data_IF_491587483688
#
_entry.id   IF_491587483688
#
_cell.length_a   1.000
_cell.length_b   1.000
_cell.length_c   1.000
_cell.angle_alpha   90.00
_cell.angle_beta   90.00
_cell.angle_gamma   90.00
#
_symmetry.space_group_name_H-M   'P 1'
#
loop_
_entity.id
_entity.type
_entity.pdbx_description
1 polymer ?
#
# COMPACT_ATOMS: atom_id res chain seq x y z
N UNK A 1 14.22 24.83 18.85
CA UNK A 1 14.34 24.49 17.43
C UNK A 1 12.91 24.74 16.66
N UNK A 2 12.28 25.62 15.96
CA UNK A 2 11.19 25.76 15.44
C UNK A 2 10.50 24.86 15.32
N UNK A 3 8.80 24.63 16.03
CA UNK A 3 8.15 23.31 15.55
C UNK A 3 7.70 23.21 14.23
N UNK A 4 8.73 23.02 13.17
CA UNK A 4 7.96 22.72 11.59
C UNK A 4 6.87 21.04 11.71
N UNK A 5 5.56 21.77 11.12
CA UNK A 5 4.87 21.00 10.48
C UNK A 5 5.34 19.75 9.39
N UNK A 6 6.30 20.24 9.20
CA UNK A 6 7.23 20.09 7.68
C UNK A 6 8.72 19.40 7.69
N UNK A 7 9.31 18.13 7.35
CA UNK A 7 10.28 17.95 7.77
C UNK A 7 10.91 17.85 6.21
N UNK A 8 11.73 18.24 5.44
CA UNK A 8 12.53 17.39 4.49
C UNK A 8 13.90 17.36 4.58
N UNK A 9 14.87 16.10 4.98
CA UNK A 9 15.82 15.47 4.24
C UNK A 9 16.15 14.93 3.58
N UNK A 10 17.44 16.32 2.95
CA UNK A 10 18.48 15.62 1.51
C UNK A 10 19.54 15.27 2.07
N UNK A 11 19.83 13.48 1.71
CA UNK A 11 21.32 13.76 1.38
C UNK A 11 22.02 13.49 3.15
N UNK A 12 21.05 12.66 3.70
CA UNK A 12 21.31 12.18 5.30
C UNK A 12 22.44 11.71 4.92
N UNK A 13 23.24 11.70 5.95
CA UNK A 13 24.91 11.05 6.22
C UNK A 13 25.22 11.24 8.13
N UNK A 14 25.59 9.83 8.09
CA UNK A 14 26.30 9.39 9.43
C UNK A 14 24.90 8.90 10.11
N UNK A 15 23.72 8.54 9.89
CA UNK A 15 23.05 7.87 10.14
C UNK A 15 22.44 6.75 9.43
N UNK A 16 21.86 5.39 9.82
CA UNK A 16 21.00 4.60 9.80
C UNK A 16 19.36 4.54 9.75
N UNK A 17 19.17 5.61 10.61
CA UNK A 17 17.37 5.82 10.82
C UNK A 17 17.16 7.60 10.44
N UNK A 18 16.25 7.70 9.81
CA UNK A 18 15.76 9.11 10.12
C UNK A 18 15.56 10.08 11.55
N UNK A 19 14.83 9.11 12.08
CA UNK A 19 14.04 9.35 13.61
C UNK A 19 14.39 8.61 14.41
N UNK A 20 14.66 8.88 15.28
CA UNK A 20 14.88 8.02 17.06
C UNK A 20 13.88 8.06 17.70
N UNK A 21 13.46 7.40 18.97
CA UNK A 21 12.76 7.39 20.16
C UNK A 21 12.67 8.76 20.75
N UNK A 22 13.37 9.08 20.76
CA UNK A 22 14.46 10.27 21.69
C UNK A 22 13.89 11.71 20.89
N UNK A 23 13.16 12.21 19.40
CA UNK A 23 12.92 12.94 19.19
C UNK A 23 11.16 13.58 18.69
N UNK A 24 10.83 12.71 19.98
CA UNK A 24 9.26 12.51 20.01
C UNK A 24 7.95 13.89 19.95
N UNK A 25 8.87 15.12 20.54
CA UNK A 25 8.22 16.21 20.67
C UNK A 25 8.08 16.55 19.04
N UNK A 26 9.06 16.09 18.07
CA UNK A 26 8.77 17.15 16.91
C UNK A 26 7.70 15.80 16.08
N UNK A 27 7.48 14.70 16.54
CA UNK A 27 6.17 13.70 15.80
C UNK A 27 5.49 14.46 16.21
N UNK A 28 4.64 15.02 17.05
CA UNK A 28 3.32 15.30 17.45
C UNK A 28 2.81 16.07 16.37
N UNK A 29 3.41 16.98 16.18
CA UNK A 29 2.84 18.19 15.29
C UNK A 29 3.10 17.91 13.55
N UNK A 30 4.51 17.14 13.17
CA UNK A 30 4.68 16.31 12.08
C UNK A 30 3.39 15.93 11.06
N UNK A 31 3.33 17.05 10.03
CA UNK A 31 2.43 16.67 9.10
C UNK A 31 3.12 15.94 7.58
N UNK A 32 4.59 16.53 7.55
CA UNK A 32 4.69 16.46 5.98
C UNK A 32 6.15 15.80 6.04
N UNK A 33 6.50 14.53 5.69
CA UNK A 33 7.89 14.05 5.92
C UNK A 33 7.82 13.69 4.71
N UNK A 34 9.33 14.43 4.22
CA UNK A 34 9.89 13.92 2.70
C UNK A 34 11.64 13.02 3.36
N UNK A 35 11.80 12.58 2.37
CA UNK A 35 13.65 11.70 2.99
C UNK A 35 14.14 11.67 1.65
N UNK A 36 14.69 12.01 1.13
CA UNK A 36 15.54 11.72 -0.49
C UNK A 36 17.09 11.56 -0.25
N UNK A 37 17.64 10.75 -1.02
CA UNK A 37 19.00 10.69 -1.42
C UNK A 37 19.90 10.56 -0.34
N UNK A 38 19.15 9.69 0.64
CA UNK A 38 20.32 9.44 1.65
C UNK A 38 20.55 7.80 1.71
N UNK A 39 21.64 7.88 0.86
CA UNK A 39 22.29 6.21 0.84
C UNK A 39 22.40 5.22 2.10
N UNK A 40 22.71 5.81 3.71
CA UNK A 40 22.92 5.20 4.44
C UNK A 40 21.63 4.90 5.39
N UNK A 41 20.25 5.59 4.88
CA UNK A 41 19.46 5.30 5.66
C UNK A 41 19.00 3.45 5.37
N UNK A 42 18.83 2.99 6.39
CA UNK A 42 18.18 1.68 6.06
C UNK A 42 16.71 1.83 6.88
N UNK A 43 16.08 2.54 7.85
CA UNK A 43 14.86 2.88 8.65
C UNK A 43 13.89 4.11 8.56
N UNK A 44 12.91 4.06 8.35
CA UNK A 44 12.75 6.06 8.70
C UNK A 44 11.81 6.03 10.20
N UNK A 45 11.68 4.66 10.92
CA UNK A 45 11.60 4.84 12.35
C UNK A 45 12.10 3.04 12.76
N UNK A 46 12.85 3.28 13.82
CA UNK A 46 13.55 2.50 14.38
C UNK A 46 13.12 2.45 15.64
N UNK A 47 12.19 1.37 16.44
CA UNK A 47 11.04 1.59 17.45
C UNK A 47 11.72 0.33 18.18
N UNK A 48 13.00 -0.54 17.77
CA UNK A 48 13.09 -1.81 18.77
C UNK A 48 13.76 -1.03 20.44
N UNK A 49 13.29 0.12 20.68
CA UNK A 49 13.65 0.67 21.58
C UNK A 49 11.60 0.84 22.71
N UNK A 50 11.56 0.05 24.07
CA UNK A 50 10.06 -0.06 24.65
C UNK A 50 9.45 0.63 24.80
N UNK A 51 9.80 2.00 24.65
CA UNK A 51 9.51 3.21 24.86
C UNK A 51 8.48 4.10 23.77
N UNK A 52 8.49 3.08 22.71
CA UNK A 52 7.91 3.79 21.71
C UNK A 52 6.16 3.12 21.71
N UNK A 53 6.13 2.33 23.22
CA UNK A 53 4.65 1.12 23.26
C UNK A 53 3.70 1.82 23.53
N UNK A 54 3.71 2.95 24.41
CA UNK A 54 2.83 3.97 25.17
C UNK A 54 2.18 4.48 24.62
N UNK A 55 2.73 5.70 23.41
CA UNK A 55 1.73 6.97 22.66
C UNK A 55 1.79 6.95 21.49
N UNK A 56 1.40 5.62 20.55
CA UNK A 56 1.56 5.63 19.13
C UNK A 56 2.22 6.00 18.02
N UNK A 57 2.32 5.59 17.09
CA UNK A 57 1.64 6.28 16.15
C UNK A 57 2.23 7.80 15.29
N UNK A 58 2.98 7.94 14.56
CA UNK A 58 2.69 9.81 14.22
C UNK A 58 1.29 10.20 13.94
N UNK A 59 0.64 10.74 14.80
CA UNK A 59 -0.63 11.09 15.02
C UNK A 59 -1.03 12.11 14.14
N UNK A 60 -0.13 12.81 13.99
CA UNK A 60 -0.31 14.01 12.99
C UNK A 60 -0.01 14.14 11.21
N UNK A 61 1.09 12.93 11.10
CA UNK A 61 1.24 12.65 9.67
C UNK A 61 0.45 12.42 8.73
N UNK A 62 -0.10 13.31 7.64
CA UNK A 62 -0.49 13.36 6.47
C UNK A 62 0.05 12.88 5.58
N UNK A 63 1.20 13.43 5.24
CA UNK A 63 2.56 13.09 3.57
C UNK A 63 3.68 11.98 4.11
N UNK A 64 3.83 11.07 3.56
CA UNK A 64 5.22 10.25 3.79
C UNK A 64 5.40 10.90 2.36
N UNK A 65 6.81 10.64 1.77
CA UNK A 65 7.12 10.75 0.54
C UNK A 65 8.96 10.40 0.84
N UNK A 66 9.17 9.14 0.55
CA UNK A 66 10.62 8.36 0.05
C UNK A 66 11.22 8.55 -1.41
N UNK A 67 12.75 9.00 -0.88
CA UNK A 67 13.20 9.10 -2.16
C UNK A 67 14.78 8.83 -2.23
N UNK A 68 14.75 7.85 -3.30
CA UNK A 68 16.36 7.30 -3.44
C UNK A 68 16.67 7.15 -2.14
N UNK A 69 16.47 6.04 -1.73
CA UNK A 69 16.88 5.59 -0.66
C UNK A 69 17.20 3.84 -0.61
N UNK A 70 18.64 3.82 -1.29
CA UNK A 70 18.87 2.80 -1.70
C UNK A 70 19.16 1.42 -0.79
N UNK A 71 19.24 2.13 0.88
CA UNK A 71 19.70 0.63 1.65
C UNK A 71 18.10 0.94 2.50
N UNK A 72 17.09 1.35 1.94
CA UNK A 72 16.30 1.79 3.00
C UNK A 72 15.67 0.28 2.81
N UNK A 73 15.67 -0.60 3.62
CA UNK A 73 14.80 -2.70 4.04
C UNK A 73 13.78 -2.35 4.35
N UNK A 74 13.16 -1.05 5.54
CA UNK A 74 11.96 -1.00 6.01
C UNK A 74 11.54 0.44 6.36
N UNK A 75 9.99 0.58 6.26
CA UNK A 75 9.60 2.45 6.80
C UNK A 75 9.71 2.07 8.48
N UNK A 76 8.93 0.80 8.84
CA UNK A 76 9.40 1.00 10.65
C UNK A 76 9.72 -0.60 10.55
N UNK A 77 10.64 -0.55 11.60
CA UNK A 77 11.44 -1.43 12.31
C UNK A 77 11.06 -1.95 13.33
N UNK A 78 10.95 -2.59 14.26
CA UNK A 78 10.21 -3.11 15.39
C UNK A 78 8.93 -3.14 15.71
N UNK A 79 8.93 -3.63 17.40
CA UNK A 79 6.97 -3.85 17.15
C UNK A 79 6.26 -2.81 16.79
N UNK A 80 5.10 -3.17 16.40
CA UNK A 80 3.85 -2.24 16.31
C UNK A 80 3.25 -1.75 17.55
N UNK A 81 3.23 -0.18 17.99
CA UNK A 81 2.62 -0.17 19.67
C UNK A 81 1.53 -0.50 19.74
N UNK A 82 1.56 -0.89 20.91
CA UNK A 82 0.12 -1.32 21.18
C UNK A 82 -1.12 -0.15 21.80
N UNK A 83 -2.24 -0.32 21.37
CA UNK A 83 -2.97 1.25 21.50
C UNK A 83 -2.91 1.73 20.64
N UNK A 84 -2.57 1.36 19.31
CA UNK A 84 -2.41 1.72 17.87
C UNK A 84 -3.77 2.37 17.78
N UNK A 85 -4.61 2.90 17.19
CA UNK A 85 -6.29 3.06 16.89
C UNK A 85 -6.90 1.87 16.59
N UNK A 86 -7.34 1.86 17.51
CA UNK A 86 -8.48 0.82 17.26
C UNK A 86 -9.41 1.37 16.29
N UNK A 87 -9.70 0.53 15.28
CA UNK A 87 -11.07 0.37 15.23
C UNK A 87 -11.99 -0.74 15.02
N UNK A 88 -12.52 -0.23 15.67
CA UNK A 88 -13.71 -2.03 15.91
C UNK A 88 -14.15 -2.16 14.60
N UNK A 89 -14.03 -3.71 13.87
CA UNK A 89 -14.50 -3.78 12.91
C UNK A 89 -15.65 -4.63 12.85
N UNK A 90 -16.82 -4.31 12.98
CA UNK A 90 -17.95 -5.24 13.07
C UNK A 90 -18.03 -6.53 11.63
N UNK A 91 -17.51 -7.44 11.49
CA UNK A 91 -17.63 -8.46 10.95
C UNK A 91 -18.11 -9.70 11.43
N UNK A 92 -19.68 -10.56 11.03
CA UNK A 92 -19.91 -11.71 11.52
C UNK A 92 -18.77 -12.62 12.19
N UNK A 93 -19.12 -12.51 13.67
CA UNK A 93 -18.12 -13.64 14.54
C UNK A 93 -16.43 -13.45 14.93
N UNK A 94 -15.42 -12.16 14.40
CA UNK A 94 -14.72 -12.64 14.48
C UNK A 94 -14.00 -10.57 15.15
N UNK A 95 -14.00 -10.68 16.04
CA UNK A 95 -12.99 -9.03 16.34
C UNK A 95 -11.41 -9.12 16.17
N UNK A 96 -11.39 -8.60 15.23
CA UNK A 96 -9.90 -8.13 14.78
C UNK A 96 -9.64 -6.86 15.40
N UNK A 97 -8.53 -7.01 15.89
CA UNK A 97 -7.80 -5.44 15.96
C UNK A 97 -6.86 -5.16 14.97
N UNK A 98 -7.21 -4.08 14.24
CA UNK A 98 -6.27 -3.35 13.51
C UNK A 98 -5.42 -2.14 13.99
N UNK A 99 -4.07 -2.26 13.72
CA UNK A 99 -3.03 -1.42 14.38
C UNK A 99 -2.67 -0.05 12.59
N UNK A 100 -3.09 0.98 13.13
CA UNK A 100 -3.06 2.38 12.73
C UNK A 100 -1.60 2.97 13.44
N UNK A 101 -0.49 2.71 12.05
CA UNK A 101 1.03 3.41 12.26
C UNK A 101 0.67 4.81 12.11
N UNK A 102 0.03 5.58 10.99
CA UNK A 102 -0.42 6.82 10.77
C UNK A 102 -1.34 7.00 10.28
N UNK A 103 -2.05 7.34 11.63
CA UNK A 103 -3.41 7.34 11.39
C UNK A 103 -3.94 8.80 10.40
N UNK A 104 -3.07 9.46 10.02
CA UNK A 104 -4.21 10.65 9.55
C UNK A 104 -3.08 10.82 7.96
N UNK A 105 -2.33 9.48 7.78
CA UNK A 105 -1.88 9.28 6.31
C UNK A 105 -2.84 9.35 4.90
N UNK A 106 -2.81 10.71 4.53
CA UNK A 106 -3.36 10.63 3.26
C UNK A 106 -2.66 10.51 1.75
N UNK A 107 -1.49 10.51 2.06
CA UNK A 107 -0.30 10.34 1.00
C UNK A 107 0.89 9.73 1.06
N UNK A 108 1.06 8.07 0.63
CA UNK A 108 2.03 7.63 0.42
C UNK A 108 2.54 7.69 -0.70
N UNK A 109 3.83 8.39 -0.96
CA UNK A 109 4.65 8.14 -2.30
C UNK A 109 6.19 7.74 -2.01
N UNK A 110 6.94 6.26 -2.24
CA UNK A 110 7.43 5.39 -2.46
C UNK A 110 8.50 5.05 -4.12
N UNK A 111 9.60 5.93 -3.84
CA UNK A 111 10.52 6.14 -5.34
C UNK A 111 11.86 5.92 -4.95
N UNK A 112 11.74 4.83 -6.10
CA UNK A 112 13.51 4.56 -6.33
C UNK A 112 14.49 3.79 -4.76
N UNK A 113 13.41 2.60 -4.63
CA UNK A 113 14.05 1.73 -3.31
C UNK A 113 14.07 0.67 -3.31
N UNK A 114 15.18 0.81 -4.12
CA UNK A 114 15.56 -0.93 -4.64
C UNK A 114 15.50 -2.24 -3.54
N UNK A 115 16.08 -2.13 -2.14
CA UNK A 115 16.12 -2.55 -1.13
C UNK A 115 14.67 -3.22 -0.18
N UNK A 116 13.98 -2.33 -0.46
CA UNK A 116 11.99 -2.27 0.04
C UNK A 116 11.60 -3.56 -0.14
N UNK A 117 11.22 -4.01 0.70
CA UNK A 117 10.64 -5.33 0.66
C UNK A 117 8.92 -5.33 1.42
N UNK A 118 8.96 -4.85 2.49
CA UNK A 118 7.66 -4.93 3.29
C UNK A 118 7.93 -3.29 4.03
N UNK A 119 6.58 -3.21 4.23
CA UNK A 119 6.23 -1.20 4.99
C UNK A 119 6.48 -1.54 6.65
N UNK A 120 6.49 -2.99 7.30
CA UNK A 120 7.01 -2.99 9.18
C UNK A 120 7.58 -4.59 9.20
N UNK A 121 8.39 -4.61 9.71
CA UNK A 121 8.80 -5.80 10.32
C UNK A 121 8.04 -6.43 11.82
N UNK A 122 7.52 -7.81 11.94
CA UNK A 122 7.17 -8.29 13.46
C UNK A 122 8.58 -8.73 13.71
N UNK A 123 8.77 -7.77 15.37
CA UNK A 123 9.42 -8.77 16.37
C UNK A 123 8.03 -9.65 16.96
N UNK A 124 8.22 -10.66 16.81
CA UNK A 124 6.97 -11.64 17.93
C UNK A 124 7.01 -11.51 19.22
N UNK A 125 6.47 -10.38 20.15
CA UNK A 125 5.92 -10.59 21.43
C UNK A 125 5.17 -12.11 21.65
N UNK A 126 6.28 -13.05 22.20
CA UNK A 126 5.59 -14.42 22.72
C UNK A 126 4.23 -14.37 23.77
N UNK A 127 3.40 -15.11 22.96
CA UNK A 127 2.20 -15.47 23.24
C UNK A 127 0.94 -15.86 22.88
N UNK A 128 0.88 -16.84 22.51
CA UNK A 128 -0.70 -17.82 22.22
C UNK A 128 -1.09 -17.51 20.93
N UNK A 129 -1.54 -17.81 19.71
CA UNK A 129 -2.26 -18.21 18.87
C UNK A 129 -1.29 -19.26 17.85
N UNK A 130 -2.23 -20.25 18.01
CA UNK A 130 -2.00 -21.84 17.25
C UNK A 130 -2.86 -20.85 16.24
N UNK A 131 -2.66 -20.94 14.97
CA UNK A 131 -2.94 -20.97 13.36
C UNK A 131 -1.39 -21.58 12.84
N UNK A 132 -1.63 -22.66 12.29
CA UNK A 132 -1.47 -23.63 11.18
C UNK A 132 -0.58 -22.58 9.76
N UNK A 133 0.83 -23.40 9.73
CA UNK A 133 1.14 -23.44 8.58
C UNK A 133 1.09 -22.63 6.82
N UNK A 134 1.26 -20.99 7.63
CA UNK A 134 1.33 -20.16 6.61
C UNK A 134 2.50 -19.75 6.07
N UNK A 135 2.69 -20.29 4.62
CA UNK A 135 3.87 -19.59 4.03
C UNK A 135 3.68 -17.91 4.52
N UNK A 136 5.01 -17.86 4.61
CA UNK A 136 5.50 -16.08 5.42
C UNK A 136 5.38 -15.74 3.65
N UNK A 137 4.16 -14.78 3.26
CA UNK A 137 3.16 -14.14 2.49
C UNK A 137 3.92 -12.77 2.60
N UNK A 138 5.67 -12.97 1.93
CA UNK A 138 6.03 -11.24 1.72
C UNK A 138 4.93 -10.48 1.00
N UNK A 139 4.15 -9.61 1.57
CA UNK A 139 3.29 -8.97 0.77
C UNK A 139 3.73 -7.58 2.10
N UNK A 140 3.70 -6.20 1.10
CA UNK A 140 4.10 -4.80 1.85
C UNK A 140 3.38 -4.36 2.75
N UNK A 141 2.18 -4.42 2.77
CA UNK A 141 1.27 -4.29 3.90
C UNK A 141 0.64 -5.51 4.36
N UNK A 142 1.53 -5.40 5.82
CA UNK A 142 0.69 -6.87 6.09
C UNK A 142 -0.59 -6.84 6.95
N UNK A 143 -1.22 -8.14 7.60
CA UNK A 143 -2.80 -8.26 7.86
C UNK A 143 -2.93 -7.16 9.19
N UNK A 144 -1.79 -6.76 9.64
CA UNK A 144 -2.41 -5.90 11.29
C UNK A 144 -1.78 -4.19 11.01
N UNK A 145 -1.78 -3.87 10.11
CA UNK A 145 -1.48 -2.68 9.27
C UNK A 145 -2.39 -1.90 8.53
N UNK A 146 -3.42 -1.37 8.98
CA UNK A 146 -4.37 -0.42 8.63
C UNK A 146 -4.03 1.16 7.98
N UNK A 147 -4.24 2.00 7.00
CA UNK A 147 -4.47 3.41 6.42
C UNK A 147 -6.07 3.49 6.32
N UNK A 148 -6.87 3.52 7.12
CA UNK A 148 -8.30 3.72 6.22
C UNK A 148 -8.50 4.88 5.78
N UNK A 149 -7.55 6.51 6.28
CA UNK A 149 -7.71 7.32 5.84
C UNK A 149 -6.58 7.76 4.35
N UNK A 150 -5.70 6.81 4.11
CA UNK A 150 -4.90 6.58 2.90
C UNK A 150 -5.45 7.26 1.26
N UNK A 151 -5.35 8.55 0.89
CA UNK A 151 -6.18 9.17 -0.41
C UNK A 151 -5.44 8.53 -1.86
N UNK A 152 -4.20 8.52 -1.25
CA UNK A 152 -3.07 8.27 -2.21
C UNK A 152 -1.83 7.33 -2.23
N UNK A 153 -1.56 6.39 -3.09
CA UNK A 153 -0.35 5.47 -2.83
C UNK A 153 0.22 5.28 -4.26
N UNK A 154 1.54 6.01 -4.51
CA UNK A 154 2.34 6.08 -5.49
C UNK A 154 3.43 5.30 -5.17
N UNK A 155 3.87 4.02 -6.03
CA UNK A 155 4.94 3.03 -6.15
C UNK A 155 5.95 3.40 -7.00
N UNK A 156 6.71 3.99 -7.21
CA UNK A 156 8.09 4.01 -8.46
C UNK A 156 9.12 3.35 -8.23
N UNK A 157 9.24 1.97 -9.05
CA UNK A 157 11.24 1.83 -9.09
C UNK A 157 11.00 1.07 -7.77
N UNK A 158 10.50 0.09 -7.65
CA UNK A 158 9.93 -0.91 -6.15
C UNK A 158 10.55 -2.00 -6.74
N UNK A 159 12.01 -2.45 -7.05
CA UNK A 159 12.53 -3.59 -7.93
C UNK A 159 12.16 -5.22 -7.00
N UNK A 160 11.66 -5.07 -5.64
CA UNK A 160 11.85 -6.19 -5.18
C UNK A 160 10.22 -6.44 -4.80
N UNK A 161 9.28 -5.53 -4.96
CA UNK A 161 7.89 -5.39 -4.68
C UNK A 161 7.34 -6.54 -5.19
N UNK A 162 6.92 -7.67 -4.72
CA UNK A 162 5.68 -8.95 -5.52
C UNK A 162 4.12 -8.79 -5.40
N UNK A 163 3.87 -8.20 -3.79
CA UNK A 163 2.34 -8.37 -3.22
C UNK A 163 2.19 -7.15 -2.52
N UNK A 164 1.05 -6.38 -2.72
CA UNK A 164 0.99 -4.93 -1.84
C UNK A 164 0.43 -5.44 -0.87
N UNK A 165 -0.51 -6.27 -0.79
CA UNK A 165 -1.96 -5.96 0.09
C UNK A 165 -1.87 -7.70 0.49
N UNK A 166 -1.20 -7.97 2.07
CA UNK A 166 -2.01 -9.30 2.90
C UNK A 166 -3.41 -9.73 2.46
N UNK A 167 -3.31 -11.07 2.27
CA UNK A 167 -4.81 -12.31 1.59
C UNK A 167 -5.86 -11.64 2.85
N UNK A 168 -5.52 -11.64 4.13
CA UNK A 168 -6.31 -11.45 5.41
C UNK A 168 -5.90 -10.31 5.52
N UNK A 169 -6.14 -8.79 4.70
CA UNK A 169 -6.69 -7.59 4.80
C UNK A 169 -8.31 -7.69 5.95
N UNK A 170 -8.11 -6.56 6.71
CA UNK A 170 -9.35 -6.88 7.45
C UNK A 170 -9.80 -5.76 6.60
N UNK A 171 -11.25 -5.27 6.85
CA UNK A 171 -12.51 -4.74 6.22
C UNK A 171 -11.85 -3.44 6.13
N UNK A 172 -12.30 -2.51 5.45
CA UNK A 172 -12.00 -1.05 5.76
C UNK A 172 -10.42 -0.25 5.96
N UNK A 173 -9.71 -1.44 5.91
CA UNK A 173 -7.83 -1.15 5.80
C UNK A 173 -7.74 0.16 4.94
N UNK A 174 -8.08 0.22 3.52
CA UNK A 174 -7.73 1.25 2.80
C UNK A 174 -9.52 1.74 2.18
N UNK A 175 -10.46 1.89 2.77
CA UNK A 175 -11.36 2.50 2.13
C UNK A 175 -11.22 3.63 1.54
N UNK A 176 -10.37 4.23 2.18
CA UNK A 176 -10.85 6.11 1.90
C UNK A 176 -9.58 6.02 0.48
N UNK A 177 -8.98 4.96 -0.33
CA UNK A 177 -7.85 5.35 -1.20
C UNK A 177 -8.60 5.40 -2.20
N UNK A 178 -8.22 6.73 -3.18
CA UNK A 178 -8.39 6.75 -4.26
C UNK A 178 -7.92 7.08 -5.58
N UNK A 179 -6.59 7.44 -5.20
CA UNK A 179 -5.01 6.98 -6.56
C UNK A 179 -4.89 6.15 -5.93
N UNK A 180 -4.45 5.25 -6.91
CA UNK A 180 -3.01 4.09 -7.03
C UNK A 180 -2.83 4.19 -8.20
N UNK A 181 -1.28 4.68 -7.45
CA UNK A 181 -0.26 4.70 -9.05
C UNK A 181 1.10 4.16 -9.10
N UNK A 182 1.11 3.26 -9.97
CA UNK A 182 2.24 2.17 -9.99
C UNK A 182 3.38 2.55 -11.36
N UNK A 183 4.95 2.42 -11.11
CA UNK A 183 5.58 2.75 -11.78
C UNK A 183 7.21 1.99 -11.77
N UNK A 184 7.40 1.06 -13.09
CA UNK A 184 8.49 0.36 -12.73
C UNK A 184 8.75 -0.72 -11.37
N UNK A 185 7.68 -0.71 -11.41
CA UNK A 185 7.53 -2.41 -10.74
C UNK A 185 7.85 -4.05 -10.94
N UNK A 186 8.98 -4.25 -11.76
CA UNK A 186 9.26 -5.37 -12.48
C UNK A 186 8.91 -6.86 -12.06
N UNK A 187 8.67 -6.62 -10.68
CA UNK A 187 8.65 -8.12 -9.86
C UNK A 187 6.84 -8.39 -9.06
N UNK A 188 6.44 -7.25 -9.67
CA UNK A 188 4.80 -7.06 -9.27
C UNK A 188 3.78 -8.47 -9.95
N UNK A 189 3.16 -8.99 -9.25
CA UNK A 189 2.39 -10.20 -9.34
C UNK A 189 0.79 -9.60 -9.39
N UNK A 190 0.33 -8.72 -8.54
CA UNK A 190 -1.08 -8.44 -8.39
C UNK A 190 -1.13 -7.22 -8.29
N UNK A 191 -2.34 -6.40 -8.87
CA UNK A 191 -2.70 -5.32 -8.22
C UNK A 191 -3.37 -5.14 -6.82
N UNK A 192 -4.54 -5.88 -7.22
CA UNK A 192 -5.56 -6.11 -5.95
C UNK A 192 -6.23 -7.25 -6.13
N UNK A 193 -5.50 -8.17 -5.58
CA UNK A 193 -6.94 -9.39 -5.44
C UNK A 193 -8.39 -9.12 -5.08
N UNK A 194 -8.98 -10.53 -6.16
CA UNK A 194 -10.59 -9.51 -6.00
C UNK A 194 -10.96 -9.90 -5.04
N UNK A 195 -10.47 -10.51 -3.66
CA UNK A 195 -11.53 -11.06 -2.37
C UNK A 195 -11.24 -9.75 -1.28
N UNK A 196 -10.33 -8.93 -2.02
CA UNK A 196 -9.80 -7.69 -1.11
C UNK A 196 -10.16 -6.30 -1.76
N UNK A 197 -10.98 -6.64 -2.72
CA UNK A 197 -11.73 -5.59 -4.16
C UNK A 197 -12.51 -4.70 -2.56
N UNK A 198 -13.12 -5.43 -2.00
CA UNK A 198 -14.36 -4.38 -0.89
C UNK A 198 -13.29 -3.84 -0.31
N UNK A 199 -12.13 -3.56 -0.04
CA UNK A 199 -11.28 -2.76 1.19
C UNK A 199 -11.08 -1.27 0.10
N UNK A 200 -11.13 -1.01 -1.44
CA UNK A 200 -11.20 -0.29 -2.36
C UNK A 200 -12.46 0.68 -2.82
N UNK A 201 -13.37 1.08 -1.72
CA UNK A 201 -14.72 1.41 -2.10
C UNK A 201 -14.47 2.46 -2.96
N UNK A 202 -13.65 3.62 -2.63
CA UNK A 202 -13.46 5.01 -2.96
C UNK A 202 -12.07 5.22 -4.06
N UNK A 203 -12.12 3.94 -4.66
CA UNK A 203 -11.08 4.04 -5.99
C UNK A 203 -11.44 4.82 -7.05
N UNK A 204 -11.21 5.43 -7.58
CA UNK A 204 -11.26 6.82 -8.72
C UNK A 204 -10.12 6.44 -10.09
N UNK A 205 -9.02 6.16 -9.34
CA UNK A 205 -7.73 6.01 -10.68
C UNK A 205 -6.90 4.40 -10.19
N UNK A 206 -6.88 4.42 -11.49
CA UNK A 206 -5.33 3.55 -11.33
C UNK A 206 -4.49 3.70 -12.37
N UNK A 207 -3.22 4.24 -12.34
CA UNK A 207 -2.28 4.17 -13.42
C UNK A 207 -1.32 3.05 -13.24
N UNK A 208 -1.23 2.26 -13.85
CA UNK A 208 -0.09 1.26 -13.85
C UNK A 208 0.91 1.32 -15.15
N UNK A 209 2.28 1.82 -14.82
CA UNK A 209 2.98 1.28 -15.89
C UNK A 209 4.07 0.68 -15.52
N UNK A 210 5.22 -0.03 -16.82
CA UNK A 210 6.31 -1.11 -16.83
C UNK A 210 6.27 -1.77 -15.85
N UNK A 211 5.51 -2.20 -15.34
CA UNK A 211 5.29 -3.60 -14.49
C UNK A 211 5.16 -4.82 -15.14
N UNK A 212 5.86 -5.59 -15.59
CA UNK A 212 6.70 -6.55 -16.54
C UNK A 212 5.82 -7.98 -15.90
N UNK A 213 5.98 -7.71 -14.75
CA UNK A 213 5.29 -9.50 -14.06
C UNK A 213 3.64 -9.18 -13.54
N UNK A 214 3.19 -8.05 -13.91
CA UNK A 214 1.72 -8.06 -13.30
C UNK A 214 0.68 -9.00 -14.58
N UNK A 215 0.22 -10.16 -14.06
CA UNK A 215 -0.56 -10.52 -14.79
C UNK A 215 -2.06 -10.61 -14.88
N UNK A 216 -2.51 -10.03 -13.65
CA UNK A 216 -4.02 -9.45 -13.33
C UNK A 216 -4.25 -7.84 -12.60
N UNK A 217 -5.20 -7.30 -13.29
CA UNK A 217 -5.92 -6.14 -12.73
C UNK A 217 -7.53 -6.48 -11.96
N UNK A 218 -7.70 -5.79 -10.83
CA UNK A 218 -8.48 -5.93 -10.24
C UNK A 218 -9.64 -6.69 -10.82
N UNK A 219 -10.37 -7.23 -10.27
CA UNK A 219 -11.49 -8.19 -10.82
C UNK A 219 -12.97 -7.69 -9.78
N UNK A 220 -14.11 -7.32 -10.09
CA UNK A 220 -15.48 -7.40 -9.57
C UNK A 220 -15.52 -8.54 -8.81
N UNK A 221 -15.90 -9.13 -7.98
CA UNK A 221 -16.06 -10.45 -7.92
C UNK A 221 -18.02 -10.40 -8.08
N UNK A 222 -18.32 -11.45 -8.90
CA UNK A 222 -19.83 -11.79 -9.19
C UNK A 222 -20.38 -10.68 -9.82
N UNK A 223 -20.05 -10.36 -10.85
CA UNK A 223 -20.45 -9.40 -11.94
C UNK A 223 -20.97 -8.27 -11.35
N UNK A 224 -20.55 -7.69 -9.73
CA UNK A 224 -20.51 -6.36 -8.39
C UNK A 224 -19.62 -5.78 -9.42
N UNK A 225 -19.68 -5.05 -10.89
CA UNK A 225 -19.18 -3.90 -11.54
C UNK A 225 -19.33 -2.44 -10.50
N UNK A 226 -20.10 -2.72 -9.27
CA UNK A 226 -20.48 -1.80 -8.34
C UNK A 226 -19.05 -0.96 -7.53
N UNK A 227 -18.16 -2.13 -7.57
CA UNK A 227 -16.33 -1.74 -6.47
C UNK A 227 -15.90 -0.77 -7.29
N UNK A 228 -15.59 -1.39 -9.23
CA UNK A 228 -14.80 -0.33 -9.99
C UNK A 228 -16.30 0.59 -10.35
N UNK A 229 -17.47 0.68 -9.95
CA UNK A 229 -18.10 2.49 -10.42
C UNK A 229 -18.12 2.94 -10.17
N UNK A 230 -16.89 3.78 -9.27
CA UNK A 230 -16.12 5.08 -8.79
C UNK A 230 -14.79 5.10 -9.44
N UNK A 231 -14.78 4.51 -10.31
CA UNK A 231 -13.40 4.46 -11.48
C UNK A 231 -13.45 5.41 -11.96
N UNK A 232 -13.10 6.30 -12.37
CA UNK A 232 -13.14 7.54 -13.25
C UNK A 232 -12.14 7.28 -14.52
N UNK A 233 -10.65 6.81 -13.72
CA UNK A 233 -9.29 6.33 -14.78
C UNK A 233 -8.73 5.55 -14.67
N UNK A 234 -8.57 5.01 -15.64
CA UNK A 234 -7.58 3.33 -15.83
C UNK A 234 -6.54 3.65 -16.71
N UNK A 235 -5.56 3.74 -16.56
CA UNK A 235 -4.01 3.79 -17.57
C UNK A 235 -3.29 2.67 -17.04
N UNK A 236 -2.92 2.03 -18.00
CA UNK A 236 -2.47 0.71 -18.25
C UNK A 236 -1.47 0.77 -19.70
N UNK A 237 -0.11 0.92 -19.04
CA UNK A 237 1.06 0.93 -20.29
C UNK A 237 1.92 -0.06 -20.14
N UNK A 238 2.44 -0.18 -21.05
CA UNK A 238 4.20 -1.10 -20.92
C UNK A 238 3.91 -3.08 -19.99
N UNK A 239 2.58 -3.47 -20.12
CA UNK A 239 2.31 -4.45 -19.36
C UNK A 239 2.24 -6.01 -20.15
N UNK A 240 3.77 -6.61 -20.45
CA UNK A 240 3.53 -7.96 -21.02
C UNK A 240 2.76 -8.91 -20.98
N UNK A 241 2.40 -8.95 -19.87
CA UNK A 241 2.48 -10.19 -19.18
C UNK A 241 0.52 -9.94 -18.81
N UNK A 242 0.34 -9.01 -18.83
CA UNK A 242 -1.62 -8.89 -18.34
C UNK A 242 -2.53 -9.54 -19.17
N UNK A 243 -3.02 -10.29 -18.58
CA UNK A 243 -3.76 -11.12 -19.23
C UNK A 243 -5.05 -10.87 -19.26
N UNK A 244 -5.79 -9.35 -20.26
CA UNK A 244 -7.15 -9.50 -20.77
C UNK A 244 -7.70 -10.46 -21.42
N UNK A 245 -8.83 -11.57 -20.76
CA UNK A 245 -9.46 -12.14 -21.25
C UNK A 245 -10.79 -11.32 -22.02
N UNK A 246 -11.32 -11.53 -23.49
CA UNK A 246 -12.42 -10.66 -24.03
C UNK A 246 -13.59 -11.74 -23.74
N UNK A 247 -14.92 -11.36 -23.35
CA UNK A 247 -15.79 -12.57 -22.99
C UNK A 247 -16.10 -13.36 -24.41
N UNK A 248 -15.87 -14.22 -24.38
CA UNK A 248 -16.55 -15.14 -24.97
C UNK A 248 -16.86 -16.39 -24.20
N UNK A 249 -18.27 -16.44 -23.98
CA UNK A 249 -19.08 -17.06 -24.06
C UNK A 249 -18.44 -18.54 -22.82
N UNK A 250 -18.55 -18.15 -21.55
CA UNK A 250 -19.11 -19.46 -20.74
C UNK A 250 -18.87 -19.12 -19.11
N UNK A 251 -20.16 -18.82 -18.36
CA UNK A 251 -20.08 -19.28 -16.88
C UNK A 251 -19.24 -18.41 -15.83
N UNK A 252 -18.14 -17.82 -16.56
CA UNK A 252 -17.31 -17.11 -15.44
C UNK A 252 -16.93 -15.55 -16.27
N UNK A 253 -17.63 -14.90 -15.16
CA UNK A 253 -18.02 -13.25 -15.98
C UNK A 253 -16.25 -12.72 -14.95
N UNK A 254 -15.67 -12.89 -15.73
CA UNK A 254 -14.09 -11.84 -15.91
C UNK A 254 -14.30 -10.80 -16.41
N UNK A 255 -14.29 -9.78 -15.85
CA UNK A 255 -14.36 -8.12 -16.36
C UNK A 255 -14.34 -7.97 -18.17
N UNK A 256 -15.68 -8.05 -18.37
CA UNK A 256 -16.26 -7.82 -20.04
C UNK A 256 -15.29 -7.58 -20.61
N UNK A 257 -15.23 -7.05 -21.60
CA UNK A 257 -14.37 -6.17 -22.63
C UNK A 257 -14.03 -4.58 -22.18
N UNK A 258 -12.59 -4.61 -22.68
CA UNK A 258 -12.78 -3.04 -22.23
C UNK A 258 -14.05 -1.83 -22.68
N UNK A 259 -14.86 -2.09 -23.33
CA UNK A 259 -16.37 -1.36 -24.04
C UNK A 259 -16.69 -1.58 -22.52
N UNK A 260 -17.09 -2.84 -21.67
CA UNK A 260 -18.15 -2.79 -20.58
C UNK A 260 -17.33 -1.65 -19.34
N UNK A 261 -16.11 -1.46 -19.55
CA UNK A 261 -15.59 -0.06 -18.27
C UNK A 261 -15.94 0.83 -18.86
N UNK A 262 -15.91 1.27 -20.35
CA UNK A 262 -16.46 2.55 -21.07
C UNK A 262 -17.93 2.81 -20.57
N UNK A 263 -18.64 1.52 -20.38
CA UNK A 263 -20.42 1.66 -19.78
C UNK A 263 -20.34 1.85 -18.44
N UNK A 264 -19.17 2.16 -17.45
CA UNK A 264 -19.44 2.08 -16.15
C UNK A 264 -19.73 4.04 -16.14
N UNK A 265 -20.51 4.86 -15.70
CA UNK A 265 -21.31 5.93 -15.37
C UNK A 265 -20.34 6.86 -15.22
N UNK A 266 -19.27 6.76 -14.49
CA UNK A 266 -18.48 7.78 -13.46
C UNK A 266 -16.95 7.68 -14.43
N UNK A 267 -16.71 6.56 -15.34
CA UNK A 267 -15.39 6.79 -16.31
C UNK A 267 -14.92 7.58 -17.63
N UNK A 268 -14.32 8.00 -16.98
CA UNK A 268 -13.58 9.42 -18.05
C UNK A 268 -12.70 9.04 -18.80
N UNK A 269 -11.50 7.87 -18.67
CA UNK A 269 -10.38 8.13 -19.21
C UNK A 269 -10.16 6.61 -18.94
N UNK A 270 -10.00 6.05 -20.52
CA UNK A 270 -9.38 4.36 -20.43
C UNK A 270 -8.53 4.50 -21.53
N UNK A 271 -6.78 4.33 -21.01
CA UNK A 271 -5.57 4.65 -21.59
C UNK A 271 -4.91 2.94 -21.31
N UNK A 272 -4.71 2.22 -22.76
CA UNK A 272 -4.49 0.98 -22.39
C UNK A 272 -3.59 0.87 -23.61
N UNK A 273 -2.21 0.60 -24.03
CA UNK A 273 -1.07 0.84 -24.38
C UNK A 273 -0.09 -0.48 -24.08
N UNK A 274 0.36 -0.83 -25.55
CA UNK A 274 1.47 -2.48 -25.28
C UNK A 274 0.90 -3.28 -24.03
N UNK A 275 -0.36 -3.60 -23.73
CA UNK A 275 -0.51 -4.60 -23.00
C UNK A 275 -0.66 -5.76 -23.79
N UNK A 276 -0.76 -6.65 -23.36
CA UNK A 276 -1.48 -7.93 -24.17
C UNK A 276 -2.67 -8.45 -24.00
N UNK A 277 -3.65 -8.14 -25.10
CA UNK A 277 -4.96 -8.88 -25.03
C UNK A 277 -5.43 -9.91 -26.08
N UNK A 278 -5.22 -11.25 -24.84
CA UNK A 278 -5.89 -12.63 -25.54
C UNK A 278 -6.84 -12.70 -25.79
N UNK A 279 -7.14 -12.47 -27.98
CA UNK A 279 -8.70 -13.24 -28.26
C UNK A 279 -8.62 -14.53 -28.28
N UNK A 280 -9.67 -15.07 -27.55
CA UNK A 280 -10.06 -16.50 -27.76
C UNK A 280 -10.54 -16.92 -28.54
#
# INVERSE_FOLDING_TARGET
>A
MERSEELEFMELSGTKYVLHSSDREIFLELKHLEVSSSPEIQYIVDSKDQQFLQHGAFPSLESLVLRRLRNLEEVWCGPIPIGSFESEIKEDGHVGTNLQLFPKLRSLRLERLPQLINFSSELETSSTSMSTNARSENSFFNHKVSFPNLEELILNDLSKLKNIWHHQLLFGSFCNLRILRMYKCPCLLNLVPSHLIHNFQNLKEIDVQDCELLEHVPQGIDGNVEILSKLEILKLDDLPRLRWIEDGNDSMKYISSPLTLMNIQNFKELHITNCRMEDL
#
